data_IF_087923691694
#
_entry.id   IF_087923691694
#
_cell.length_a   1.000
_cell.length_b   1.000
_cell.length_c   1.000
_cell.angle_alpha   90.00
_cell.angle_beta   90.00
_cell.angle_gamma   90.00
#
_symmetry.space_group_name_H-M   'P 1'
#
loop_
_entity.id
_entity.type
_entity.pdbx_description
1 polymer ?
#
# COMPACT_ATOMS: atom_id res chain seq x y z
N UNK A 1 22.12 10.72 -28.10
CA UNK A 1 22.80 11.10 -27.87
C UNK A 1 22.80 11.57 -26.21
N UNK A 2 23.23 11.23 -24.94
CA UNK A 2 22.23 11.43 -23.78
C UNK A 2 22.68 13.09 -23.54
N UNK A 3 20.95 13.64 -23.52
CA UNK A 3 21.54 15.22 -22.93
C UNK A 3 22.05 15.84 -21.53
N UNK A 4 22.86 16.48 -22.19
CA UNK A 4 24.14 16.58 -20.96
C UNK A 4 23.94 17.88 -19.84
N UNK A 5 22.47 18.22 -19.68
CA UNK A 5 21.99 19.19 -18.88
C UNK A 5 21.69 18.69 -17.69
N UNK A 6 21.44 17.14 -17.29
CA UNK A 6 21.62 16.14 -15.70
C UNK A 6 22.74 16.10 -14.93
N UNK A 7 23.72 16.58 -15.72
CA UNK A 7 25.17 15.77 -15.48
C UNK A 7 26.16 17.05 -14.81
N UNK A 8 25.44 18.62 -14.67
CA UNK A 8 26.92 19.43 -14.00
C UNK A 8 27.59 18.71 -13.06
N UNK A 9 28.98 18.53 -12.57
CA UNK A 9 29.66 18.22 -11.56
C UNK A 9 29.85 16.77 -11.37
N UNK A 10 28.81 15.32 -12.01
CA UNK A 10 28.77 14.14 -11.58
C UNK A 10 29.76 13.16 -11.94
N UNK A 11 30.79 13.27 -12.48
CA UNK A 11 31.72 12.61 -13.15
C UNK A 11 32.09 11.15 -12.52
N UNK A 12 31.53 10.99 -11.21
CA UNK A 12 31.95 10.13 -10.64
C UNK A 12 30.73 8.55 -10.76
N UNK A 13 29.85 9.18 -10.89
CA UNK A 13 28.85 8.55 -11.61
C UNK A 13 28.58 7.76 -12.59
N UNK A 14 29.54 8.52 -13.78
CA UNK A 14 29.84 8.31 -15.04
C UNK A 14 30.54 6.99 -15.32
N UNK A 15 31.38 6.85 -14.42
CA UNK A 15 32.27 5.29 -14.41
C UNK A 15 31.40 4.17 -13.45
N UNK A 16 30.77 4.15 -12.98
CA UNK A 16 29.46 2.95 -12.49
C UNK A 16 28.39 2.59 -13.23
N UNK A 17 28.53 2.81 -14.71
CA UNK A 17 27.50 2.58 -15.54
C UNK A 17 25.78 2.03 -14.58
N UNK A 18 25.71 3.10 -14.12
CA UNK A 18 24.17 2.69 -12.98
C UNK A 18 23.49 3.47 -14.76
N UNK A 19 22.19 2.47 -14.18
CA UNK A 19 21.27 2.56 -14.89
C UNK A 19 20.11 3.70 -14.72
N UNK A 20 20.12 4.11 -13.35
CA UNK A 20 19.20 5.84 -12.88
C UNK A 20 19.80 6.40 -12.44
N UNK A 21 19.26 8.09 -12.58
CA UNK A 21 20.76 8.63 -11.75
C UNK A 21 19.75 9.24 -10.75
N UNK A 22 20.06 9.84 -9.80
CA UNK A 22 18.78 10.15 -8.38
C UNK A 22 19.32 12.06 -8.73
N UNK A 23 17.79 12.70 -8.71
CA UNK A 23 17.59 13.91 -8.61
C UNK A 23 17.05 13.98 -7.14
N UNK A 24 17.67 14.55 -5.89
CA UNK A 24 17.44 14.92 -4.87
C UNK A 24 16.46 15.83 -4.74
N UNK A 25 16.76 17.22 -5.10
CA UNK A 25 15.46 18.32 -5.34
C UNK A 25 14.53 17.55 -5.92
N UNK A 26 14.44 17.17 -6.92
CA UNK A 26 13.08 17.25 -7.32
C UNK A 26 12.13 15.97 -6.71
N UNK A 27 13.35 14.46 -6.20
CA UNK A 27 12.57 13.48 -5.54
C UNK A 27 12.44 12.54 -6.75
N UNK A 28 13.47 12.29 -7.95
CA UNK A 28 13.42 11.89 -9.28
C UNK A 28 14.34 10.48 -9.07
N UNK A 29 14.11 9.18 -9.09
CA UNK A 29 14.62 8.77 -9.79
C UNK A 29 14.83 8.37 -11.57
N UNK A 30 15.69 9.09 -12.35
CA UNK A 30 15.72 8.96 -13.57
C UNK A 30 16.52 8.05 -14.08
N UNK A 31 15.45 7.16 -14.98
CA UNK A 31 15.55 6.08 -15.89
C UNK A 31 16.74 6.80 -16.82
N UNK A 32 18.23 6.45 -17.51
CA UNK A 32 18.95 6.44 -18.25
C UNK A 32 18.67 6.46 -19.88
N UNK A 33 18.79 7.03 -20.42
CA UNK A 33 18.26 6.64 -21.80
C UNK A 33 18.73 5.21 -22.49
N UNK A 34 18.09 4.32 -22.99
CA UNK A 34 18.29 3.04 -23.59
C UNK A 34 18.03 2.26 -23.25
N UNK A 35 17.67 2.30 -21.31
CA UNK A 35 17.39 1.20 -20.28
C UNK A 35 15.95 1.00 -20.38
N UNK A 36 15.53 -0.07 -20.92
CA UNK A 36 14.55 -0.53 -21.33
C UNK A 36 13.99 -1.91 -19.85
N UNK A 37 14.98 -2.32 -19.02
CA UNK A 37 15.04 -3.45 -17.94
C UNK A 37 15.81 -2.62 -17.02
N UNK A 38 14.75 -2.67 -15.93
CA UNK A 38 15.28 -2.28 -14.26
C UNK A 38 15.21 -3.27 -12.96
N UNK A 39 15.90 -3.32 -12.71
CA UNK A 39 15.73 -4.32 -11.02
C UNK A 39 15.99 -3.51 -10.10
N UNK A 40 14.73 -3.31 -9.03
CA UNK A 40 14.67 -2.73 -8.18
C UNK A 40 16.14 -3.30 -7.12
N UNK A 41 16.26 -4.19 -6.62
CA UNK A 41 17.38 -4.83 -5.70
C UNK A 41 18.87 -4.07 -6.16
N UNK A 42 19.21 -4.14 -7.20
CA UNK A 42 20.62 -3.83 -8.13
C UNK A 42 20.96 -2.84 -8.57
N UNK A 43 19.94 -2.44 -9.38
CA UNK A 43 19.76 -0.98 -10.05
C UNK A 43 19.47 0.15 -9.54
N UNK A 44 18.32 -0.03 -8.53
CA UNK A 44 17.86 1.07 -8.40
C UNK A 44 18.25 1.18 -6.28
N UNK A 45 17.79 -0.05 -5.84
CA UNK A 45 18.37 0.32 -4.56
C UNK A 45 20.09 -0.07 -3.72
N UNK A 46 20.58 -0.80 -5.01
CA UNK A 46 21.99 -0.46 -4.34
C UNK A 46 22.52 1.31 -5.09
N UNK A 47 22.67 0.93 -6.04
CA UNK A 47 22.65 2.47 -6.94
C UNK A 47 22.35 3.62 -5.61
N UNK A 48 21.17 4.01 -5.14
CA UNK A 48 20.72 4.78 -4.24
C UNK A 48 21.91 4.95 -2.96
N UNK A 49 21.88 3.67 -2.11
CA UNK A 49 23.07 3.11 -1.40
C UNK A 49 23.84 4.11 -1.74
N UNK A 50 24.93 3.85 -2.78
CA UNK A 50 25.87 4.11 -2.97
C UNK A 50 25.58 5.96 -3.35
N UNK A 51 24.80 6.46 -4.14
CA UNK A 51 24.69 7.60 -4.34
C UNK A 51 24.36 8.73 -2.99
N UNK A 52 23.55 7.38 -1.68
CA UNK A 52 23.68 8.77 -0.94
C UNK A 52 24.81 8.46 -0.24
N UNK A 53 25.78 7.57 -0.19
CA UNK A 53 27.24 7.53 0.38
C UNK A 53 28.10 8.81 -0.40
N UNK A 54 28.11 8.68 -1.39
CA UNK A 54 29.18 9.60 -2.04
C UNK A 54 29.49 10.88 -1.62
N UNK A 55 28.00 11.29 -1.12
CA UNK A 55 28.58 13.13 -1.02
C UNK A 55 27.93 12.86 0.28
N UNK A 56 28.25 13.65 1.40
CA UNK A 56 28.14 14.02 2.70
C UNK A 56 26.59 14.52 2.34
N UNK A 57 26.28 15.85 1.33
CA UNK A 57 25.41 15.90 0.75
C UNK A 57 23.93 15.62 0.37
N UNK A 58 24.32 14.15 0.07
CA UNK A 58 23.47 13.69 -0.42
C UNK A 58 22.19 13.07 0.51
N UNK A 59 22.96 12.98 1.77
CA UNK A 59 22.49 11.98 3.17
C UNK A 59 21.65 13.43 3.49
N UNK A 60 21.32 14.95 3.08
CA UNK A 60 20.67 15.55 3.52
C UNK A 60 19.29 15.38 2.99
N UNK A 61 19.11 14.66 1.84
CA UNK A 61 18.04 14.59 1.42
C UNK A 61 17.17 13.59 2.34
N UNK A 62 15.74 13.62 2.24
CA UNK A 62 14.67 12.73 2.86
C UNK A 62 15.20 11.56 2.13
N UNK A 63 15.19 10.24 2.46
CA UNK A 63 15.60 8.68 2.63
C UNK A 63 14.56 8.93 1.63
N UNK A 64 14.97 7.85 0.00
CA UNK A 64 14.26 7.89 -1.28
C UNK A 64 13.76 6.42 -1.16
N UNK A 65 14.75 5.68 -0.82
CA UNK A 65 14.10 4.02 -0.56
C UNK A 65 14.57 3.39 0.50
N UNK A 66 13.19 2.69 0.70
CA UNK A 66 13.44 1.27 2.32
C UNK A 66 12.82 0.32 1.62
N UNK A 67 13.73 -1.03 2.38
CA UNK A 67 13.02 -2.72 1.84
C UNK A 67 12.96 -2.80 3.30
N UNK A 68 11.88 -4.16 3.12
CA UNK A 68 11.38 -5.26 4.02
C UNK A 68 11.87 -6.44 3.07
N UNK A 69 12.30 -7.31 4.73
CA UNK A 69 13.11 -8.72 4.30
C UNK A 69 14.15 -8.49 3.65
N UNK A 70 14.46 -9.62 2.50
CA UNK A 70 16.04 -9.46 1.63
C UNK A 70 17.08 -10.09 2.66
N UNK A 71 16.61 -10.71 3.95
CA UNK A 71 17.72 -10.83 4.69
C UNK A 71 18.49 -12.41 4.53
N UNK A 72 19.90 -12.95 4.96
CA UNK A 72 20.57 -14.18 4.02
C UNK A 72 19.69 -15.00 5.04
N UNK A 73 19.33 -15.93 4.57
CA UNK A 73 18.71 -17.16 4.76
C UNK A 73 20.05 -18.34 5.11
N UNK A 74 20.65 -18.31 3.52
CA UNK A 74 21.93 -19.04 3.73
C UNK A 74 22.89 -17.57 2.60
N UNK A 75 24.55 -18.28 2.44
CA UNK A 75 25.10 -17.54 1.44
C UNK A 75 24.31 -17.32 -0.27
N UNK A 76 23.60 -17.97 -0.25
CA UNK A 76 22.90 -17.86 -1.44
C UNK A 76 21.33 -17.96 -1.48
N UNK A 77 20.55 -17.84 -0.47
CA UNK A 77 19.32 -17.92 -0.89
C UNK A 77 19.01 -16.70 0.47
N UNK A 78 18.17 -15.31 0.01
CA UNK A 78 17.21 -14.83 0.44
C UNK A 78 16.14 -14.47 0.67
N UNK A 79 15.67 -14.09 2.21
CA UNK A 79 13.99 -14.01 2.19
C UNK A 79 13.36 -12.99 1.13
N UNK A 80 12.59 -13.06 0.46
CA UNK A 80 12.00 -12.27 -0.75
C UNK A 80 12.09 -10.58 0.26
N UNK A 81 12.49 -9.57 -0.83
CA UNK A 81 12.26 -8.35 -0.51
C UNK A 81 11.22 -7.70 -0.82
N UNK A 82 11.18 -6.92 -0.38
CA UNK A 82 10.03 -5.71 -0.66
C UNK A 82 10.35 -4.32 -0.51
N UNK A 83 10.52 -3.46 -1.88
CA UNK A 83 10.84 -2.02 -2.06
C UNK A 83 9.88 -1.20 -1.40
N UNK A 84 9.87 0.20 -0.71
CA UNK A 84 9.42 1.39 -0.71
C UNK A 84 9.69 2.95 -1.10
N UNK A 85 9.21 3.13 -2.06
CA UNK A 85 9.86 4.65 -2.35
C UNK A 85 8.94 5.74 -0.82
N UNK A 86 9.63 6.09 -0.34
CA UNK A 86 9.77 7.41 0.52
C UNK A 86 9.93 8.60 0.00
N UNK A 87 8.74 9.55 0.99
CA UNK A 87 9.33 10.83 0.87
C UNK A 87 9.21 11.38 -0.38
N UNK A 88 8.04 10.78 -0.82
CA UNK A 88 7.49 11.50 -2.42
C UNK A 88 8.21 11.37 -3.37
N UNK A 89 9.41 10.26 -3.70
CA UNK A 89 10.53 9.99 -4.87
C UNK A 89 9.71 9.35 -5.47
N UNK A 90 10.01 9.38 -6.61
CA UNK A 90 9.81 8.17 -7.70
C UNK A 90 10.01 8.07 -8.79
N UNK A 91 9.74 6.99 -9.24
CA UNK A 91 10.99 6.73 -10.94
C UNK A 91 10.33 7.35 -12.00
N UNK A 92 11.24 7.90 -12.69
CA UNK A 92 10.89 8.80 -13.87
C UNK A 92 11.54 8.02 -15.44
N UNK A 93 10.88 7.51 -15.86
CA UNK A 93 11.19 6.73 -17.06
C UNK A 93 11.63 8.01 -18.02
N UNK A 94 12.68 7.66 -19.01
CA UNK A 94 13.30 8.85 -19.64
C UNK A 94 11.68 8.58 -21.22
N UNK A 95 11.93 9.85 -21.69
CA UNK A 95 11.47 10.38 -23.32
C UNK A 95 11.35 9.89 -24.12
N UNK A 96 10.51 8.85 -24.64
CA UNK A 96 11.05 8.66 -26.03
C UNK A 96 10.01 8.89 -27.11
N UNK A 97 10.10 8.87 -28.19
CA UNK A 97 9.13 9.33 -29.52
C UNK A 97 8.76 8.21 -29.79
N UNK A 98 9.48 6.99 -29.74
CA UNK A 98 9.23 5.75 -30.99
C UNK A 98 8.68 4.50 -29.95
N UNK A 99 8.47 4.98 -28.44
CA UNK A 99 8.03 3.95 -27.22
C UNK A 99 8.95 3.18 -27.11
N UNK A 100 8.48 2.31 -25.88
CA UNK A 100 8.90 1.21 -25.41
C UNK A 100 8.56 0.91 -24.10
N UNK A 101 8.59 -0.63 -23.75
CA UNK A 101 8.20 -1.02 -22.76
C UNK A 101 9.31 -0.69 -21.50
N UNK A 102 9.46 -0.10 -20.38
CA UNK A 102 10.18 -0.42 -19.25
C UNK A 102 9.94 -1.37 -18.21
N UNK A 103 10.72 -2.82 -18.08
CA UNK A 103 10.43 -4.03 -17.43
C UNK A 103 11.04 -3.68 -16.07
N UNK A 104 10.03 -3.16 -14.98
CA UNK A 104 10.48 -3.23 -13.59
C UNK A 104 10.63 -4.28 -13.03
N UNK A 105 11.90 -4.84 -12.52
CA UNK A 105 12.24 -6.58 -11.55
C UNK A 105 11.69 -6.29 -10.40
N UNK A 106 11.18 -6.72 -9.37
CA UNK A 106 10.73 -6.52 -8.17
C UNK A 106 9.88 -5.55 -7.46
N UNK A 107 9.68 -6.46 -6.43
CA UNK A 107 8.24 -5.81 -5.41
C UNK A 107 8.48 -4.16 -5.14
N UNK A 108 8.33 -3.47 -5.97
CA UNK A 108 7.77 -1.89 -5.56
C UNK A 108 6.71 -1.26 -5.58
N UNK A 109 6.55 -0.41 -4.60
CA UNK A 109 5.54 0.06 -4.15
C UNK A 109 5.69 1.57 -3.31
N UNK A 110 4.92 2.39 -3.82
CA UNK A 110 4.68 3.84 -2.90
C UNK A 110 4.65 3.73 -1.43
N UNK A 111 5.22 4.45 -0.40
CA UNK A 111 4.23 4.39 0.85
C UNK A 111 3.22 5.10 1.25
N UNK A 112 2.74 6.00 -0.31
CA UNK A 112 1.44 6.71 -0.24
C UNK A 112 0.69 5.74 -0.46
N UNK A 113 -0.98 5.96 -0.02
CA UNK A 113 -1.71 4.79 -0.17
C UNK A 113 -2.33 5.14 -1.81
N UNK A 114 -2.14 4.00 -2.84
CA UNK A 114 -2.97 4.34 -4.01
C UNK A 114 -2.24 5.15 -4.76
N UNK A 115 -1.04 5.61 -4.37
CA UNK A 115 -0.38 5.92 -5.53
C UNK A 115 0.76 5.33 -6.59
N UNK A 116 1.47 5.46 -7.08
CA UNK A 116 2.29 4.75 -8.32
C UNK A 116 4.21 4.95 -7.92
N UNK A 117 4.32 3.83 -8.32
CA UNK A 117 5.96 4.45 -8.06
C UNK A 117 6.34 4.46 -9.50
N UNK A 118 6.00 4.67 -10.57
CA UNK A 118 6.30 5.05 -11.56
C UNK A 118 5.47 6.43 -11.80
N UNK A 119 6.42 7.55 -12.55
CA UNK A 119 5.43 8.47 -13.28
C UNK A 119 4.92 8.13 -14.74
N UNK A 120 3.84 8.64 -15.10
CA UNK A 120 2.99 8.39 -16.52
C UNK A 120 4.40 9.18 -17.41
N UNK A 121 5.04 8.50 -18.30
CA UNK A 121 5.99 9.38 -19.22
C UNK A 121 5.05 8.69 -20.62
N UNK A 122 4.91 9.89 -21.71
CA UNK A 122 4.42 9.99 -22.91
C UNK A 122 5.16 8.58 -23.96
N UNK A 123 4.64 7.94 -24.58
CA UNK A 123 4.68 6.95 -25.21
C UNK A 123 6.05 5.85 -24.41
N UNK A 124 5.59 5.58 -23.01
CA UNK A 124 6.08 4.61 -22.16
C UNK A 124 5.20 3.93 -21.54
N UNK A 125 5.35 2.35 -22.10
CA UNK A 125 4.57 1.58 -20.96
C UNK A 125 5.54 1.10 -20.02
N UNK A 126 5.16 0.57 -18.67
CA UNK A 126 5.63 0.27 -17.73
C UNK A 126 4.88 -1.47 -17.37
N UNK A 127 6.26 -2.35 -17.18
CA UNK A 127 5.40 -3.69 -16.74
C UNK A 127 6.28 -3.85 -15.42
N UNK A 128 4.75 -4.18 -14.07
CA UNK A 128 5.89 -4.73 -12.72
C UNK A 128 5.64 -5.94 -12.33
N UNK A 129 7.12 -6.95 -12.58
CA UNK A 129 6.95 -7.65 -12.11
C UNK A 129 7.31 -7.88 -10.35
N UNK A 130 6.30 -8.15 -10.02
CA UNK A 130 5.71 -8.26 -8.35
C UNK A 130 5.37 -9.94 -7.98
N UNK A 131 6.25 -9.92 -6.96
CA UNK A 131 6.20 -11.38 -6.45
C UNK A 131 5.20 -11.08 -5.32
N UNK A 132 3.82 -11.50 -5.03
CA UNK A 132 3.47 -11.69 -4.16
C UNK A 132 3.17 -12.15 -2.80
N UNK A 133 3.46 -11.35 -1.91
CA UNK A 133 3.01 -12.15 -0.15
C UNK A 133 1.95 -11.31 -0.14
N UNK A 134 0.95 -12.50 0.13
CA UNK A 134 -0.99 -12.72 0.39
C UNK A 134 -0.93 -10.77 0.73
N UNK A 135 -1.42 -9.91 0.30
CA UNK A 135 -1.98 -8.56 1.25
C UNK A 135 -2.98 -8.92 2.20
N UNK A 136 -2.97 -8.31 3.23
CA UNK A 136 -3.80 -8.67 3.85
C UNK A 136 -4.39 -6.85 4.17
N UNK A 137 -5.46 -6.83 3.83
CA UNK A 137 -6.15 -5.67 3.79
C UNK A 137 -6.75 -5.56 5.23
N UNK A 138 -6.25 -4.95 6.05
CA UNK A 138 -6.69 -4.42 7.38
C UNK A 138 -7.97 -3.64 7.17
N UNK A 139 -9.09 -4.07 6.90
CA UNK A 139 -10.07 -3.40 6.60
C UNK A 139 -10.31 -2.83 8.04
N UNK A 140 -10.08 -1.38 8.58
CA UNK A 140 -9.98 -0.54 9.38
C UNK A 140 -11.32 -0.59 10.30
N UNK A 141 -11.86 -0.98 11.13
CA UNK A 141 -13.11 -1.22 11.84
C UNK A 141 -14.39 -0.46 11.44
N UNK A 142 -14.86 -0.93 10.63
CA UNK A 142 -16.52 -0.83 11.02
C UNK A 142 -16.70 -1.70 11.66
N UNK A 143 -17.54 -0.91 13.22
CA UNK A 143 -18.24 -2.05 13.84
C UNK A 143 -19.19 -2.61 13.15
N UNK A 144 -19.10 -3.87 12.51
CA UNK A 144 -19.70 -4.58 12.30
C UNK A 144 -20.49 -5.06 13.51
N UNK A 145 -21.38 -4.63 14.00
CA UNK A 145 -22.13 -5.24 15.16
C UNK A 145 -22.63 -6.20 14.36
N UNK A 146 -22.04 -7.26 15.24
CA UNK A 146 -22.39 -8.79 14.32
C UNK A 146 -23.93 -8.92 14.22
N UNK A 147 -24.29 -9.48 13.07
CA UNK A 147 -25.94 -9.66 12.51
C UNK A 147 -26.63 -9.46 13.98
N UNK A 148 -25.96 -10.20 14.65
CA UNK A 148 -26.28 -11.19 16.27
C UNK A 148 -26.57 -9.44 17.12
N UNK A 149 -25.17 -8.64 17.32
CA UNK A 149 -25.81 -7.59 17.70
C UNK A 149 -27.17 -6.85 17.69
N UNK A 150 -27.18 -6.52 16.36
CA UNK A 150 -28.14 -5.61 15.65
C UNK A 150 -29.72 -6.47 15.87
N UNK A 151 -29.62 -7.73 15.84
CA UNK A 151 -30.77 -8.79 16.29
C UNK A 151 -31.18 -8.61 17.67
N UNK A 152 -29.74 -8.61 18.74
CA UNK A 152 -30.46 -8.29 19.97
C UNK A 152 -30.68 -6.79 20.53
N UNK A 153 -30.10 -5.74 19.37
CA UNK A 153 -30.84 -4.57 19.99
C UNK A 153 -32.38 -4.24 19.65
N UNK A 154 -32.79 -4.85 18.28
CA UNK A 154 -33.94 -4.89 17.65
C UNK A 154 -34.75 -5.54 18.67
N UNK A 155 -34.47 -6.93 19.24
CA UNK A 155 -35.42 -7.77 20.09
C UNK A 155 -35.48 -7.15 21.35
N UNK A 156 -34.33 -5.91 21.60
CA UNK A 156 -34.06 -5.61 23.48
C UNK A 156 -33.35 -6.13 23.60
N UNK A 157 -32.33 -7.07 23.63
CA UNK A 157 -31.58 -8.00 23.34
C UNK A 157 -30.22 -7.41 24.68
N UNK A 158 -30.20 -5.92 24.64
CA UNK A 158 -28.78 -5.05 24.96
C UNK A 158 -28.52 -5.17 26.69
N UNK A 159 -28.40 -5.96 27.11
CA UNK A 159 -28.60 -5.55 28.75
C UNK A 159 -29.50 -6.85 29.24
N UNK A 160 -28.66 -7.14 30.14
CA UNK A 160 -29.34 -8.66 31.21
C UNK A 160 -30.74 -8.56 31.29
N UNK A 161 -31.54 -9.30 30.73
CA UNK A 161 -32.93 -9.38 30.58
C UNK A 161 -33.88 -10.83 31.83
N UNK A 162 -34.71 -9.94 32.14
CA UNK A 162 -35.52 -10.94 33.08
C UNK A 162 -36.73 -11.28 31.85
N UNK A 163 -36.40 -12.48 31.45
CA UNK A 163 -37.74 -12.97 30.49
C UNK A 163 -38.74 -13.76 31.18
N UNK A 164 -40.06 -13.76 31.07
CA UNK A 164 -41.39 -14.55 31.49
C UNK A 164 -41.79 -14.88 31.41
N UNK A 165 -42.88 -15.82 31.20
CA UNK A 165 -43.44 -16.46 29.92
C UNK A 165 -44.82 -15.39 29.26
N UNK A 166 -44.69 -14.26 29.93
CA UNK A 166 -45.69 -13.15 29.31
C UNK A 166 -45.38 -11.94 29.15
N UNK A 167 -43.82 -11.67 29.54
CA UNK A 167 -43.20 -10.34 28.96
C UNK A 167 -41.43 -10.64 28.77
N UNK A 168 -40.96 -9.45 28.27
CA UNK A 168 -39.51 -9.25 28.21
C UNK A 168 -39.21 -7.95 28.85
N UNK A 169 -38.45 -7.61 29.51
CA UNK A 169 -38.22 -6.29 30.02
C UNK A 169 -36.65 -5.43 30.32
N UNK A 170 -36.53 -4.64 29.83
CA UNK A 170 -35.39 -3.91 29.04
C UNK A 170 -35.37 -2.66 29.62
N UNK A 171 -34.67 -2.13 31.14
CA UNK A 171 -34.96 -1.07 31.78
C UNK A 171 -36.33 -0.23 32.02
N UNK A 172 -36.98 0.65 31.10
CA UNK A 172 -38.62 1.46 31.19
C UNK A 172 -38.75 0.78 30.09
N UNK A 173 -38.57 -0.03 29.39
CA UNK A 173 -39.68 -0.49 28.36
C UNK A 173 -39.73 -1.88 28.65
N UNK A 174 -40.72 -2.41 28.11
CA UNK A 174 -41.82 -3.33 28.42
C UNK A 174 -42.34 -3.85 27.25
N UNK A 175 -42.16 -4.79 27.36
CA UNK A 175 -43.06 -5.86 25.75
C UNK A 175 -43.59 -6.91 26.46
N UNK A 176 -45.24 -6.64 26.49
CA UNK A 176 -46.17 -7.52 27.13
C UNK A 176 -46.54 -8.51 25.74
N UNK A 177 -46.48 -9.76 25.79
CA UNK A 177 -47.06 -10.78 25.06
C UNK A 177 -48.10 -10.87 25.90
N UNK A 178 -49.63 -10.33 25.28
CA UNK A 178 -50.86 -10.62 25.29
C UNK A 178 -51.55 -11.94 24.11
N UNK A 179 -51.39 -13.05 24.39
CA UNK A 179 -52.69 -13.83 23.72
C UNK A 179 -54.14 -13.57 23.81
N UNK A 180 -54.34 -13.32 23.05
CA UNK A 180 -55.58 -13.02 23.00
C UNK A 180 -56.69 -14.50 23.45
N UNK A 181 -55.85 -15.28 22.49
CA UNK A 181 -56.44 -16.42 22.19
C UNK A 181 -55.77 -17.51 21.79
N UNK A 182 -55.67 -18.47 21.92
CA UNK A 182 -54.62 -19.86 21.95
C UNK A 182 -54.70 -19.92 20.49
N UNK A 183 -53.85 -19.93 19.38
CA UNK A 183 -53.72 -20.60 17.88
C UNK A 183 -53.97 -19.45 17.09
N UNK A 184 -53.68 -17.77 17.88
CA UNK A 184 -53.75 -16.84 16.31
C UNK A 184 -52.43 -16.56 16.02
N UNK A 185 -52.37 -16.92 14.19
CA UNK A 185 -50.82 -16.73 14.36
C UNK A 185 -50.41 -15.57 13.95
N UNK A 186 -50.80 -14.78 14.85
CA UNK A 186 -50.04 -13.40 15.05
C UNK A 186 -49.91 -12.63 16.05
N UNK A 187 -49.00 -12.00 16.63
CA UNK A 187 -48.96 -11.03 17.84
C UNK A 187 -48.59 -9.72 17.08
N UNK A 188 -49.76 -9.13 17.60
CA UNK A 188 -49.57 -7.28 17.00
C UNK A 188 -48.69 -6.79 18.24
N UNK A 189 -47.69 -6.00 17.90
CA UNK A 189 -46.96 -4.99 18.82
C UNK A 189 -47.35 -3.26 18.56
N UNK A 190 -47.86 -2.83 19.91
CA UNK A 190 -48.69 -1.56 19.99
C UNK A 190 -48.03 -0.77 20.82
N UNK A 191 -47.16 0.36 20.27
CA UNK A 191 -46.17 1.32 20.91
C UNK A 191 -47.74 2.39 21.80
N UNK A 192 -47.62 2.54 23.28
CA UNK A 192 -48.80 3.23 23.79
C UNK A 192 -47.76 4.62 23.98
#
# INVERSE_FOLDING_TARGET
MPSLIFNYNNWDLWQQYHKVTFDGVNKLILVNEGVTTLDVQTEVYSDWKEWAKLRSDNIVWSQAISTVGGDPITSETFVGDTYFLENGWRIQPWGSTAGYILDVIGNIYTREPGQNPVNPTPNVSVTLTRSNITETSLVGGTTTTTRLEEIWKILGLAGGQTITDSSITVGDITLTIAQSNVGAGSTTIERS
#
